data_IF_834500265359
#
_entry.id   IF_834500265359
#
_cell.length_a   1.000
_cell.length_b   1.000
_cell.length_c   1.000
_cell.angle_alpha   90.00
_cell.angle_beta   90.00
_cell.angle_gamma   90.00
#
_symmetry.space_group_name_H-M   'P 1'
#
loop_
_entity.id
_entity.type
_entity.pdbx_description
1 polymer ?
#
# COMPACT_ATOMS: atom_id res chain seq x y z
N UNK A 1 -24.44 -0.72 -9.12
CA UNK A 1 -23.25 0.20 -8.96
C UNK A 1 -22.23 -0.35 -9.27
N UNK A 2 -21.45 0.45 -10.57
CA UNK A 2 -20.74 -0.36 -10.92
C UNK A 2 -19.07 -0.58 -10.27
N UNK A 3 -18.27 -1.20 -10.71
CA UNK A 3 -16.66 -1.56 -9.86
C UNK A 3 -16.14 -0.09 -10.93
N UNK A 4 -15.12 0.81 -10.08
CA UNK A 4 -14.56 1.75 -10.52
C UNK A 4 -13.39 0.79 -11.38
N UNK A 5 -13.45 0.88 -12.06
CA UNK A 5 -12.38 0.61 -13.54
C UNK A 5 -11.84 1.60 -13.63
N UNK A 6 -10.74 1.60 -13.02
CA UNK A 6 -9.33 2.79 -13.71
C UNK A 6 -9.34 2.56 -14.91
N UNK A 7 -9.64 3.43 -15.76
CA UNK A 7 -9.72 3.44 -17.17
C UNK A 7 -8.49 2.99 -17.85
N UNK A 8 -7.37 2.60 -17.60
CA UNK A 8 -6.71 2.53 -17.88
C UNK A 8 -5.31 0.77 -16.99
N UNK A 9 -6.29 0.58 -15.95
CA UNK A 9 -5.91 -1.07 -15.22
C UNK A 9 -5.82 -2.73 -16.34
N UNK A 10 -4.85 -2.87 -16.18
CA UNK A 10 -4.38 -4.04 -17.59
C UNK A 10 -3.75 -5.04 -16.67
N UNK A 11 -3.78 -6.05 -17.45
CA UNK A 11 -2.41 -7.12 -17.13
C UNK A 11 -1.72 -7.01 -18.74
N UNK A 12 -0.18 -7.25 -18.33
CA UNK A 12 0.70 -7.37 -19.20
C UNK A 12 1.25 -7.83 -18.97
N UNK A 13 1.63 -9.03 -20.17
CA UNK A 13 2.63 -10.15 -19.84
C UNK A 13 3.83 -9.63 -20.48
N UNK A 14 4.84 -10.07 -19.42
CA UNK A 14 6.40 -9.03 -19.50
C UNK A 14 7.06 -10.47 -19.69
N UNK A 15 6.92 -11.62 -19.56
CA UNK A 15 7.87 -12.79 -19.57
C UNK A 15 6.98 -13.82 -20.20
N UNK A 16 7.49 -14.92 -21.51
CA UNK A 16 7.46 -15.89 -21.71
C UNK A 16 6.72 -16.22 -23.09
N UNK A 17 6.15 -16.89 -23.68
CA UNK A 17 5.98 -17.00 -24.92
C UNK A 17 5.06 -15.67 -25.95
N UNK A 18 3.95 -15.23 -24.95
CA UNK A 18 2.80 -14.08 -25.29
C UNK A 18 3.39 -12.75 -25.26
N UNK A 19 5.04 -12.95 -24.70
CA UNK A 19 5.50 -11.24 -23.88
C UNK A 19 5.02 -10.32 -24.84
N UNK A 20 4.92 -9.26 -24.21
CA UNK A 20 4.11 -8.13 -24.56
C UNK A 20 2.70 -7.67 -25.27
N UNK A 21 2.10 -9.08 -24.74
CA UNK A 21 0.93 -9.05 -24.90
C UNK A 21 -0.20 -8.00 -23.64
N UNK A 22 -0.89 -7.14 -24.05
CA UNK A 22 -1.94 -6.61 -22.86
C UNK A 22 -3.21 -6.97 -22.31
N UNK A 23 -3.79 -7.07 -21.68
CA UNK A 23 -5.36 -7.57 -21.41
C UNK A 23 -6.18 -6.30 -20.47
N UNK A 24 -6.83 -5.75 -21.10
CA UNK A 24 -7.40 -5.03 -20.26
C UNK A 24 -8.26 -5.35 -19.44
N UNK A 25 -8.34 -5.00 -17.67
CA UNK A 25 -9.45 -5.62 -16.75
C UNK A 25 -10.34 -4.79 -16.36
N UNK A 26 -11.52 -5.13 -16.79
CA UNK A 26 -13.04 -4.70 -17.09
C UNK A 26 -13.87 -4.97 -15.67
N UNK A 27 -15.21 -4.56 -15.74
CA UNK A 27 -16.13 -5.19 -14.65
C UNK A 27 -16.48 -6.91 -15.13
N UNK A 28 -16.04 -7.38 -15.73
CA UNK A 28 -15.60 -8.98 -15.96
C UNK A 28 -14.53 -9.68 -15.31
N UNK A 29 -15.03 -10.40 -15.07
CA UNK A 29 -13.25 -11.58 -14.72
C UNK A 29 -12.64 -11.72 -15.88
N UNK A 30 -11.46 -12.32 -15.23
CA UNK A 30 -10.43 -13.02 -16.50
C UNK A 30 -10.07 -13.57 -16.25
N UNK A 31 -10.16 -14.96 -16.97
CA UNK A 31 -9.65 -16.25 -16.77
C UNK A 31 -8.42 -16.54 -17.87
N UNK A 32 -7.29 -16.93 -16.79
CA UNK A 32 -5.77 -16.92 -17.26
C UNK A 32 -5.66 -18.89 -17.36
N UNK A 33 -4.90 -19.18 -18.53
CA UNK A 33 -4.93 -20.87 -18.47
C UNK A 33 -4.43 -20.75 -19.92
N UNK A 34 -3.63 -22.45 -19.94
CA UNK A 34 -3.40 -22.39 -21.05
C UNK A 34 -4.56 -23.36 -22.20
N UNK A 35 -6.02 -23.06 -22.13
CA UNK A 35 -7.21 -23.51 -22.75
C UNK A 35 -7.23 -22.24 -23.92
N UNK A 36 -7.37 -22.42 -24.95
CA UNK A 36 -8.08 -21.68 -25.89
C UNK A 36 -9.06 -20.96 -25.46
N UNK A 37 -9.86 -21.26 -24.43
CA UNK A 37 -10.86 -20.66 -24.12
C UNK A 37 -10.74 -19.82 -22.90
N UNK A 38 -9.49 -18.94 -22.50
CA UNK A 38 -9.17 -18.51 -22.01
C UNK A 38 -8.95 -17.09 -22.03
N UNK A 39 -9.67 -15.98 -21.48
CA UNK A 39 -9.68 -14.58 -21.79
C UNK A 39 -8.18 -13.96 -22.43
N UNK A 40 -7.31 -14.49 -21.11
CA UNK A 40 -5.52 -14.77 -21.76
C UNK A 40 -5.16 -15.84 -21.67
N UNK A 41 -5.33 -16.59 -22.79
CA UNK A 41 -4.10 -18.23 -23.37
C UNK A 41 -2.28 -18.27 -23.12
N UNK A 42 -2.24 -18.64 -21.99
CA UNK A 42 -0.85 -18.69 -21.79
C UNK A 42 -0.30 -20.19 -22.68
N UNK A 43 0.43 -19.60 -23.83
CA UNK A 43 1.19 -20.95 -24.25
C UNK A 43 2.58 -21.22 -23.39
N UNK A 44 1.69 -21.71 -22.26
CA UNK A 44 3.07 -22.53 -20.87
C UNK A 44 2.47 -24.40 -20.88
N UNK A 45 3.56 -24.55 -20.80
CA UNK A 45 3.04 -26.14 -20.83
C UNK A 45 2.47 -26.44 -19.11
N UNK A 46 3.53 -25.59 -18.35
CA UNK A 46 3.20 -25.37 -17.14
C UNK A 46 2.18 -24.84 -16.32
N UNK A 47 1.32 -24.41 -17.30
CA UNK A 47 0.13 -23.37 -16.80
C UNK A 47 -1.02 -24.66 -17.13
N UNK A 48 -2.18 -24.25 -16.05
CA UNK A 48 -3.51 -25.09 -16.08
C UNK A 48 -4.22 -24.48 -17.33
N UNK A 49 -5.09 -25.57 -17.67
CA UNK A 49 -6.19 -25.75 -18.84
C UNK A 49 -7.01 -24.11 -18.22
N UNK A 50 -7.64 -24.47 -17.36
CA UNK A 50 -8.10 -22.85 -16.39
C UNK A 50 -6.83 -23.26 -15.06
N UNK A 51 -6.24 -21.86 -15.21
CA UNK A 51 -5.38 -21.97 -14.14
C UNK A 51 -5.44 -21.35 -12.92
N UNK A 52 -5.59 -19.64 -13.29
CA UNK A 52 -6.21 -18.65 -12.44
C UNK A 52 -7.03 -18.07 -12.89
N UNK A 53 -7.87 -17.18 -11.96
CA UNK A 53 -9.07 -16.04 -12.40
C UNK A 53 -8.62 -15.01 -11.79
N UNK A 54 -9.18 -13.56 -12.48
CA UNK A 54 -8.63 -12.67 -11.62
C UNK A 54 -10.12 -11.65 -12.39
N UNK A 55 -10.67 -11.20 -11.42
CA UNK A 55 -11.60 -10.86 -11.01
C UNK A 55 -11.95 -8.78 -10.60
N UNK A 56 -12.78 -8.18 -10.23
CA UNK A 56 -12.72 -7.46 -9.66
C UNK A 56 -13.95 -7.41 -8.65
N UNK A 57 -13.08 -6.91 -7.11
CA UNK A 57 -14.45 -6.81 -6.19
C UNK A 57 -14.63 -5.67 -5.53
N UNK A 58 -15.23 -5.58 -4.61
CA UNK A 58 -15.70 -4.26 -4.04
C UNK A 58 -14.07 -3.56 -3.51
N UNK A 59 -13.63 -3.82 -2.78
CA UNK A 59 -12.00 -3.43 -2.21
C UNK A 59 -10.87 -3.73 -3.12
N UNK A 60 -11.06 -3.97 -4.89
CA UNK A 60 -9.60 -4.11 -5.67
C UNK A 60 -10.25 -5.62 -6.50
N UNK A 61 -8.44 -5.57 -6.64
CA UNK A 61 -8.52 -6.77 -8.16
C UNK A 61 -8.28 -7.84 -7.22
N UNK A 62 -8.79 -9.28 -7.80
CA UNK A 62 -7.87 -10.42 -6.67
C UNK A 62 -7.83 -11.22 -7.78
N UNK A 63 -6.90 -12.31 -7.35
CA UNK A 63 -6.28 -13.18 -8.29
C UNK A 63 -6.62 -14.61 -7.03
N UNK A 64 -7.67 -15.71 -7.85
CA UNK A 64 -7.58 -17.05 -7.44
C UNK A 64 -7.18 -17.98 -8.10
N UNK A 65 -6.09 -19.23 -7.70
CA UNK A 65 -6.06 -20.14 -8.12
C UNK A 65 -6.82 -20.99 -8.47
N UNK A 66 -7.01 -21.80 -9.43
CA UNK A 66 -8.62 -22.87 -10.02
C UNK A 66 -8.15 -24.13 -9.38
N UNK A 67 -7.28 -24.44 -8.28
CA UNK A 67 -6.71 -25.84 -8.28
C UNK A 67 -5.26 -26.49 -9.21
N UNK A 68 -5.00 -25.39 -9.86
CA UNK A 68 -3.72 -25.96 -10.53
C UNK A 68 -2.60 -26.22 -10.07
N UNK A 69 -1.93 -27.66 -11.23
CA UNK A 69 -0.90 -27.95 -10.67
C UNK A 69 -0.17 -27.57 -10.18
N UNK A 70 0.59 -26.57 -10.82
CA UNK A 70 2.00 -25.99 -10.42
C UNK A 70 1.70 -24.21 -9.35
N UNK A 71 0.60 -24.13 -8.94
CA UNK A 71 0.15 -23.13 -8.27
C UNK A 71 0.27 -21.71 -8.99
N UNK A 72 -0.22 -20.86 -8.83
CA UNK A 72 0.01 -19.01 -9.27
C UNK A 72 0.80 -18.66 -8.07
N UNK A 73 1.82 -17.88 -7.98
CA UNK A 73 2.76 -17.00 -7.15
C UNK A 73 2.22 -15.34 -7.48
N UNK A 74 2.24 -14.71 -6.80
CA UNK A 74 2.31 -13.39 -6.83
C UNK A 74 3.44 -12.93 -5.83
N UNK A 75 4.61 -12.48 -6.58
CA UNK A 75 5.44 -11.69 -6.27
C UNK A 75 6.66 -13.14 -5.59
N UNK A 76 6.76 -13.39 -4.19
CA UNK A 76 6.92 -14.59 -3.92
C UNK A 76 6.24 -15.11 -2.98
N UNK A 77 4.84 -15.00 -2.88
CA UNK A 77 4.44 -15.59 -2.41
C UNK A 77 3.37 -16.53 -2.86
N UNK A 78 2.69 -17.93 -2.62
CA UNK A 78 2.20 -18.75 -3.95
C UNK A 78 0.79 -18.13 -2.76
N UNK A 79 -0.18 -18.44 -3.78
CA UNK A 79 -1.65 -18.17 -3.78
C UNK A 79 -2.61 -19.44 -3.81
N UNK A 80 -2.79 -19.33 -2.09
CA UNK A 80 -3.67 -20.38 -1.15
C UNK A 80 -4.72 -20.36 -1.60
N UNK A 81 -5.65 -19.25 -1.36
CA UNK A 81 -6.56 -19.34 -1.81
C UNK A 81 -6.99 -18.34 -2.54
N UNK A 82 -7.18 -17.17 -2.37
CA UNK A 82 -6.87 -15.84 -2.94
C UNK A 82 -5.98 -14.50 -2.74
N UNK A 83 -5.98 -13.81 -3.11
CA UNK A 83 -4.90 -12.43 -3.14
C UNK A 83 -5.06 -11.71 -4.01
N UNK A 84 -5.20 -10.39 -2.92
CA UNK A 84 -5.48 -8.89 -3.53
C UNK A 84 -4.09 -8.58 -4.39
N UNK A 85 -4.56 -8.58 -5.52
CA UNK A 85 -3.24 -7.32 -6.30
C UNK A 85 -3.21 -5.98 -6.18
N UNK A 86 -2.15 -5.73 -5.93
CA UNK A 86 -1.53 -4.38 -5.93
C UNK A 86 -0.26 -3.86 -7.35
N UNK A 87 -1.04 -2.88 -7.58
CA UNK A 87 -0.35 -2.36 -8.52
C UNK A 87 1.23 -2.40 -8.72
N UNK A 88 1.59 -2.56 -9.86
CA UNK A 88 2.96 -3.13 -10.11
C UNK A 88 3.49 -4.89 -9.93
N UNK A 89 2.39 -5.53 -9.31
CA UNK A 89 2.72 -6.80 -8.99
C UNK A 89 2.91 -7.80 -9.87
N UNK A 90 3.94 -8.81 -9.35
CA UNK A 90 4.05 -10.12 -11.07
C UNK A 90 3.77 -10.98 -10.33
N UNK A 91 2.55 -11.66 -11.31
CA UNK A 91 1.87 -12.82 -11.20
C UNK A 91 2.85 -13.69 -12.01
N UNK A 92 3.25 -14.86 -11.23
CA UNK A 92 3.99 -15.94 -11.90
C UNK A 92 2.83 -17.46 -12.03
N UNK A 93 3.34 -18.07 -13.44
CA UNK A 93 2.57 -19.11 -13.19
C UNK A 93 3.28 -19.57 -14.94
N UNK A 94 4.03 -20.74 -13.95
CA UNK A 94 4.84 -21.57 -14.96
C UNK A 94 6.34 -20.54 -15.10
N UNK A 95 6.53 -20.41 -16.35
CA UNK A 95 7.63 -20.01 -17.22
C UNK A 95 6.83 -18.19 -17.16
N UNK A 96 5.54 -18.04 -17.41
CA UNK A 96 4.61 -17.03 -17.55
C UNK A 96 4.86 -15.63 -16.75
N UNK A 97 5.27 -14.76 -16.53
CA UNK A 97 5.30 -13.43 -15.79
C UNK A 97 4.45 -12.22 -16.55
N UNK A 98 3.73 -12.05 -16.11
CA UNK A 98 2.57 -11.13 -15.92
C UNK A 98 2.42 -9.88 -14.68
N UNK A 99 2.24 -8.50 -15.38
CA UNK A 99 2.45 -7.54 -14.61
C UNK A 99 0.88 -7.47 -14.35
N UNK A 100 0.67 -7.05 -13.21
CA UNK A 100 -0.87 -6.01 -12.94
C UNK A 100 -0.51 -5.11 -12.60
N UNK A 101 -1.38 -3.77 -13.46
CA UNK A 101 -0.98 -2.51 -13.74
C UNK A 101 -2.55 -1.93 -13.18
N UNK A 102 -1.94 -0.96 -12.19
CA UNK A 102 -3.64 -0.34 -11.80
C UNK A 102 -3.18 1.11 -11.25
N UNK A 103 -2.81 2.07 -11.98
CA UNK A 103 -2.42 3.44 -12.38
C UNK A 103 -3.52 4.33 -11.61
N UNK A 104 -4.69 3.74 -11.69
CA UNK A 104 -6.11 4.24 -10.98
C UNK A 104 -6.00 3.84 -9.62
N UNK A 105 -5.26 3.12 -8.67
CA UNK A 105 -5.62 2.68 -7.69
C UNK A 105 -5.79 3.42 -6.56
N UNK A 106 -4.79 4.93 -7.07
CA UNK A 106 -4.26 5.56 -5.77
C UNK A 106 -5.48 6.41 -5.09
N UNK A 107 -6.43 6.33 -6.03
CA UNK A 107 -7.42 6.95 -5.36
C UNK A 107 -8.87 6.40 -5.37
N UNK A 108 -9.10 5.91 -4.02
CA UNK A 108 -10.61 5.26 -2.96
C UNK A 108 -9.94 3.50 -4.35
N UNK A 109 -10.31 2.92 -3.11
CA UNK A 109 -10.98 2.30 -1.76
C UNK A 109 -10.59 1.27 -0.76
N UNK A 110 -10.86 1.40 0.58
CA UNK A 110 -10.44 0.37 1.12
C UNK A 110 -11.35 0.96 2.72
N UNK A 111 -12.50 0.37 2.52
CA UNK A 111 -13.39 0.64 3.35
C UNK A 111 -14.26 -0.74 3.59
N UNK A 112 -13.71 -1.78 2.87
CA UNK A 112 -14.33 -3.09 3.25
C UNK A 112 -13.44 -4.40 3.62
N UNK A 113 -12.13 -3.88 4.69
CA UNK A 113 -11.61 -5.23 5.17
C UNK A 113 -11.79 -4.78 6.22
N UNK A 114 -11.41 -5.74 7.45
CA UNK A 114 -12.58 -5.54 8.90
C UNK A 114 -11.55 -4.54 9.54
N UNK A 115 -12.43 -3.37 9.40
CA UNK A 115 -12.61 -2.01 9.90
C UNK A 115 -10.99 -1.76 10.16
N UNK A 116 -10.31 -0.54 9.26
CA UNK A 116 -8.85 -0.07 9.73
C UNK A 116 -8.82 -0.66 10.70
N UNK A 117 -8.05 -1.15 11.99
CA UNK A 117 -7.29 -1.07 12.90
C UNK A 117 -6.36 0.00 13.18
N UNK A 118 -5.63 0.45 11.90
CA UNK A 118 -4.97 1.89 12.29
C UNK A 118 -5.40 2.94 11.49
N UNK A 119 -5.88 3.44 12.42
CA UNK A 119 -6.52 5.28 11.99
C UNK A 119 -5.29 6.07 11.78
N UNK A 120 -4.37 5.82 11.90
CA UNK A 120 -3.29 6.71 11.05
C UNK A 120 -2.25 5.92 10.20
N UNK A 121 -2.05 6.61 8.90
CA UNK A 121 -1.34 6.14 7.34
C UNK A 121 -0.61 7.24 7.26
N UNK A 122 0.83 6.41 6.89
CA UNK A 122 1.40 7.44 6.64
C UNK A 122 3.03 6.53 5.62
N UNK A 123 2.65 7.11 4.06
CA UNK A 123 3.44 7.01 2.82
C UNK A 123 4.99 7.66 3.12
N UNK A 124 5.75 6.71 3.66
CA UNK A 124 6.86 7.67 3.92
C UNK A 124 7.60 8.10 2.37
N UNK A 125 7.61 7.08 1.52
CA UNK A 125 8.25 7.42 0.17
C UNK A 125 7.22 9.05 -0.81
N UNK A 126 5.93 8.92 -0.61
CA UNK A 126 5.19 9.64 -1.53
C UNK A 126 4.66 10.67 -0.33
N UNK A 127 5.08 10.64 0.87
CA UNK A 127 5.43 12.10 1.93
C UNK A 127 3.88 12.19 2.14
N UNK A 128 2.85 11.45 2.27
CA UNK A 128 1.79 11.60 2.67
C UNK A 128 1.13 10.92 3.83
N UNK A 129 -0.06 11.33 4.18
CA UNK A 129 -0.31 10.97 5.62
C UNK A 129 -2.09 11.21 5.42
N UNK A 130 -2.49 10.03 6.19
CA UNK A 130 -4.17 10.06 6.29
C UNK A 130 -4.47 9.23 7.49
N UNK A 131 -5.56 10.07 7.50
CA UNK A 131 -6.36 9.58 9.23
C UNK A 131 -7.85 9.77 8.82
N UNK A 132 -7.84 8.33 9.33
CA UNK A 132 -9.14 7.58 8.80
C UNK A 132 -9.39 7.25 7.93
N UNK A 133 -8.56 7.27 6.39
CA UNK A 133 -8.28 7.04 5.28
C UNK A 133 -8.12 8.17 4.51
N UNK A 134 -8.60 9.59 5.28
CA UNK A 134 -8.66 10.75 4.82
C UNK A 134 -7.11 11.67 4.55
N UNK A 135 -6.33 11.72 3.37
CA UNK A 135 -5.73 12.44 3.40
C UNK A 135 -5.28 14.05 3.74
N UNK A 136 -4.29 14.27 4.51
CA UNK A 136 -4.13 15.41 5.24
C UNK A 136 -3.76 16.37 4.25
N UNK A 137 -4.58 17.64 4.01
CA UNK A 137 -4.94 18.79 3.06
C UNK A 137 -4.69 20.19 3.88
N UNK A 138 -3.86 20.79 3.74
CA UNK A 138 -2.84 21.08 2.53
C UNK A 138 -2.22 20.19 3.61
N UNK A 139 -0.96 19.57 2.58
CA UNK A 139 0.16 18.02 3.15
C UNK A 139 0.75 18.86 4.55
N UNK A 140 1.70 18.18 5.72
CA UNK A 140 2.18 18.39 6.64
C UNK A 140 3.53 19.15 6.42
N UNK A 141 3.92 20.14 7.11
CA UNK A 141 5.02 21.23 6.79
C UNK A 141 6.28 20.14 6.76
N UNK A 142 7.37 20.28 5.94
CA UNK A 142 8.62 19.78 6.58
C UNK A 142 9.14 19.41 7.94
N UNK A 143 8.85 20.12 8.67
CA UNK A 143 9.35 19.71 9.99
C UNK A 143 8.31 18.75 10.94
N UNK A 144 7.27 19.09 10.17
CA UNK A 144 5.80 18.07 11.15
C UNK A 144 5.90 16.90 9.82
N UNK A 145 6.42 16.57 8.99
CA UNK A 145 6.43 15.16 7.80
C UNK A 145 7.78 14.79 8.69
N UNK A 146 8.72 15.57 9.17
CA UNK A 146 10.19 14.86 9.76
C UNK A 146 9.81 14.44 11.25
N UNK A 147 8.92 15.00 11.98
CA UNK A 147 9.18 14.73 13.64
C UNK A 147 7.80 12.99 13.34
N UNK A 148 6.42 13.39 12.62
CA UNK A 148 6.20 12.25 12.17
C UNK A 148 6.65 11.11 11.73
N UNK A 149 7.51 11.44 10.83
CA UNK A 149 8.62 10.07 10.54
C UNK A 149 9.46 9.36 11.49
N UNK A 150 9.91 10.10 12.05
CA UNK A 150 11.06 9.48 13.24
C UNK A 150 10.27 8.73 13.91
N UNK A 151 9.14 9.72 14.56
CA UNK A 151 8.05 9.02 15.92
C UNK A 151 7.49 7.72 14.86
N UNK A 152 6.91 7.33 13.52
CA UNK A 152 6.20 6.60 12.81
C UNK A 152 7.58 5.35 12.86
N UNK A 153 8.64 5.71 12.24
CA UNK A 153 9.72 4.75 12.40
C UNK A 153 10.54 4.16 13.79
N UNK A 154 10.05 5.00 15.07
CA UNK A 154 10.26 4.06 16.24
C UNK A 154 9.43 3.91 17.03
N UNK A 155 7.64 3.31 16.51
CA UNK A 155 6.25 3.27 17.20
C UNK A 155 6.82 2.11 18.00
N UNK A 156 6.09 2.67 19.44
CA UNK A 156 5.94 1.62 20.31
C UNK A 156 7.58 2.06 21.27
N UNK A 157 8.23 3.02 20.71
CA UNK A 157 9.52 3.41 21.74
C UNK A 157 9.82 4.95 21.97
N UNK A 158 9.54 5.44 23.26
CA UNK A 158 9.87 6.72 23.53
C UNK A 158 10.84 7.06 22.94
N UNK A 159 11.25 8.24 21.92
CA UNK A 159 12.20 9.57 21.94
C UNK A 159 12.17 10.48 22.49
N UNK A 160 13.83 10.69 23.63
CA UNK A 160 14.03 11.74 23.60
C UNK A 160 13.70 13.46 22.72
N UNK A 161 13.45 14.09 23.76
CA UNK A 161 13.33 16.15 22.87
C UNK A 161 14.89 16.06 22.24
N UNK A 162 15.91 15.27 22.43
CA UNK A 162 17.43 15.42 22.15
C UNK A 162 17.52 14.83 20.61
N UNK A 163 16.76 12.96 20.49
CA UNK A 163 16.87 12.46 20.00
C UNK A 163 15.82 13.45 18.48
N UNK A 164 14.86 13.57 18.70
CA UNK A 164 13.91 14.31 18.47
C UNK A 164 14.04 15.75 17.65
N UNK A 165 15.25 16.71 18.15
CA UNK A 165 15.53 17.92 17.54
C UNK A 165 16.86 17.80 16.74
N UNK A 166 17.37 16.27 16.72
CA UNK A 166 18.63 15.73 15.69
C UNK A 166 17.44 15.56 14.69
N UNK A 167 16.37 14.90 14.68
CA UNK A 167 16.35 14.22 13.43
C UNK A 167 15.34 15.19 12.65
N UNK A 168 15.04 16.04 13.64
CA UNK A 168 13.95 17.48 13.15
C UNK A 168 14.39 18.41 12.61
N UNK A 169 15.41 19.18 13.09
CA UNK A 169 16.33 19.78 12.90
C UNK A 169 17.93 19.92 12.54
N UNK A 170 18.47 18.51 12.12
CA UNK A 170 19.89 18.55 11.54
C UNK A 170 21.03 19.13 11.31
N UNK A 171 20.28 21.09 10.88
CA UNK A 171 21.17 21.60 10.58
C UNK A 171 21.17 22.88 11.54
N UNK A 172 20.28 22.34 12.89
CA UNK A 172 20.58 23.90 13.83
C UNK A 172 21.49 23.19 15.24
N UNK A 173 22.58 22.78 14.97
CA UNK A 173 23.78 22.12 15.68
C UNK A 173 23.63 22.42 17.21
N UNK A 174 22.27 21.98 17.95
CA UNK A 174 21.61 22.00 18.80
C UNK A 174 21.35 23.14 19.55
N UNK A 175 20.68 24.12 19.00
CA UNK A 175 20.78 25.62 19.24
C UNK A 175 18.88 25.09 19.03
N UNK A 176 17.97 23.96 19.41
CA UNK A 176 16.64 23.64 19.85
C UNK A 176 16.47 23.32 21.01
N UNK A 177 15.89 24.69 21.62
CA UNK A 177 14.80 24.27 23.18
C UNK A 177 13.65 23.64 22.89
N UNK A 178 13.54 22.41 24.06
CA UNK A 178 12.16 22.27 24.45
C UNK A 178 11.15 22.34 23.92
N UNK A 179 10.98 23.93 24.55
CA UNK A 179 9.82 24.55 23.93
C UNK A 179 9.44 24.65 22.27
N UNK A 180 10.18 24.19 21.60
CA UNK A 180 9.85 24.33 20.24
C UNK A 180 9.87 22.79 19.33
N UNK A 181 10.25 22.18 20.25
CA UNK A 181 9.61 20.66 20.06
C UNK A 181 8.19 20.67 20.67
N UNK A 182 7.98 20.45 21.75
CA UNK A 182 6.68 21.01 22.44
C UNK A 182 5.42 21.36 21.28
N UNK A 183 5.93 22.53 21.21
CA UNK A 183 5.49 23.72 19.80
C UNK A 183 4.97 22.94 18.29
N UNK A 184 5.95 22.18 17.96
CA UNK A 184 6.18 20.94 16.81
C UNK A 184 5.07 20.06 16.86
N UNK A 185 5.31 19.20 18.08
CA UNK A 185 4.72 18.24 18.26
C UNK A 185 2.61 18.63 18.87
N UNK A 186 2.54 19.81 19.37
CA UNK A 186 1.06 20.69 19.54
C UNK A 186 0.37 20.45 18.20
N UNK A 187 1.06 21.05 17.09
CA UNK A 187 0.51 21.25 16.28
C UNK A 187 0.21 20.25 15.02
N UNK A 188 1.12 19.10 15.39
CA UNK A 188 1.34 17.31 14.47
C UNK A 188 0.05 16.99 15.30
N UNK A 189 0.10 17.19 16.46
CA UNK A 189 -1.45 16.80 17.14
C UNK A 189 -2.55 17.06 16.29
N UNK A 190 -2.56 18.72 16.11
CA UNK A 190 -3.66 19.08 15.85
C UNK A 190 -3.75 19.09 14.10
N UNK A 191 -2.77 18.91 13.62
CA UNK A 191 -2.82 18.06 12.47
C UNK A 191 -3.62 16.68 11.99
N UNK A 192 -3.50 15.82 13.04
CA UNK A 192 -3.86 14.52 12.80
C UNK A 192 -5.26 14.64 13.57
N UNK A 193 -5.70 15.83 14.11
CA UNK A 193 -7.19 15.85 14.84
C UNK A 193 -7.06 14.85 16.30
N UNK A 194 -8.25 14.12 16.65
CA UNK A 194 -8.60 13.47 17.65
C UNK A 194 -7.52 12.60 17.74
N UNK A 195 -6.64 11.97 16.90
CA UNK A 195 -5.99 10.61 16.84
C UNK A 195 -4.48 11.03 17.03
N UNK A 196 -4.32 12.43 17.05
CA UNK A 196 -3.29 12.96 17.47
C UNK A 196 -2.26 13.14 18.85
N UNK A 197 -3.78 13.41 19.86
CA UNK A 197 -3.59 13.25 21.35
C UNK A 197 -4.01 11.69 21.66
N UNK A 198 -4.31 11.17 21.03
CA UNK A 198 -4.63 9.54 21.16
C UNK A 198 -3.24 8.97 21.02
N UNK A 199 -2.37 9.00 19.87
CA UNK A 199 -1.29 8.18 19.03
C UNK A 199 -0.07 8.53 19.82
N UNK A 200 0.27 9.97 19.48
CA UNK A 200 1.49 10.55 20.06
C UNK A 200 1.30 10.89 21.92
N UNK A 201 1.62 10.38 22.68
CA UNK A 201 1.97 10.31 24.04
C UNK A 201 3.20 11.08 24.37
N UNK A 202 3.18 11.49 25.63
CA UNK A 202 3.87 12.72 26.25
C UNK A 202 4.88 11.92 27.28
N UNK A 203 5.55 11.50 27.05
CA UNK A 203 6.72 10.62 28.42
C UNK A 203 7.38 12.21 29.33
N UNK A 204 6.80 12.36 30.28
CA UNK A 204 7.01 13.12 30.99
C UNK A 204 8.45 13.26 31.71
N UNK A 205 9.30 14.28 31.42
CA UNK A 205 10.69 14.16 31.77
C UNK A 205 11.68 13.83 30.53
N UNK A 206 11.09 13.09 29.79
CA UNK A 206 11.61 12.26 28.32
C UNK A 206 11.93 12.82 27.37
N UNK A 207 10.41 12.93 26.63
CA UNK A 207 10.31 13.37 25.45
C UNK A 207 8.58 12.58 25.04
N UNK A 208 8.35 12.03 23.97
CA UNK A 208 7.82 11.36 23.06
C UNK A 208 7.86 9.97 22.55
N UNK A 209 6.18 9.60 22.35
CA UNK A 209 6.15 8.45 21.71
C UNK A 209 4.70 8.14 20.73
N UNK A 210 5.29 7.16 19.49
CA UNK A 210 3.81 7.33 18.68
C UNK A 210 3.33 5.59 19.12
N UNK A 211 2.13 5.61 19.59
CA UNK A 211 1.50 4.54 20.57
C UNK A 211 1.62 2.86 18.82
#
# INVERSE_FOLDING_TARGET
MAPMSGKDTKLIVIAGATQGTEVPLREDPVLLGRGSDCDLPLLDNYASRHHCWIEPREDGWWVRDLGSKNGTLVGTARVEHEYELKDGEIITIGHTQIRFSDPGATKTYNILSPVSLARLEVDVPGRMVRVDGIAIDPPLSPKQWLLLRVLWENRGQALSKDTIASAVWPEAEGAIFDYQIDKLVSRLRARLGPLGEELIETIWGFGYKLK
#
